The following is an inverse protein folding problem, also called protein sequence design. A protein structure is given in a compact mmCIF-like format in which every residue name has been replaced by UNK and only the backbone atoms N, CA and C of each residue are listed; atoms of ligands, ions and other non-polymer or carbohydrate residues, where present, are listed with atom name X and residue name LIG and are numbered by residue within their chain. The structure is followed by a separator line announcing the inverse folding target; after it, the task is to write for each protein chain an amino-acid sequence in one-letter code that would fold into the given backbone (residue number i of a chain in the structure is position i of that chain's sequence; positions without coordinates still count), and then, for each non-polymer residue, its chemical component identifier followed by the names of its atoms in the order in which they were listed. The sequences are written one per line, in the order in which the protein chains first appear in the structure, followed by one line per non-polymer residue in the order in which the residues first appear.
data_IF_701227200943
#
_entry.id   IF_701227200943
#
_cell.length_a   1.000
_cell.length_b   1.000
_cell.length_c   1.000
_cell.angle_alpha   90.00
_cell.angle_beta   90.00
_cell.angle_gamma   90.00
#
_symmetry.space_group_name_H-M   'P 1'
#
loop_
_entity.id
_entity.type
_entity.pdbx_description
1 polymer ?
#
# COMPACT_ATOMS: atom_id res chain seq x y z
N UNK A 1 -18.65 6.61 6.85
CA UNK A 1 -17.45 6.37 6.09
C UNK A 1 -17.89 7.39 4.60
N UNK A 2 -18.33 6.18 3.56
CA UNK A 2 -18.54 6.65 2.42
C UNK A 2 -19.08 8.20 2.31
N UNK A 3 -20.01 8.61 2.99
CA UNK A 3 -20.59 10.02 2.87
C UNK A 3 -19.70 10.97 3.06
N UNK A 4 -18.47 10.78 3.62
CA UNK A 4 -17.41 11.36 4.07
C UNK A 4 -16.19 11.79 3.07
N UNK A 5 -15.76 10.14 2.17
CA UNK A 5 -15.00 10.24 1.45
C UNK A 5 -15.56 10.98 0.07
N UNK A 6 -16.84 10.96 0.09
CA UNK A 6 -17.15 12.02 -1.02
C UNK A 6 -16.97 13.05 -0.44
N UNK A 7 -17.70 13.60 0.46
CA UNK A 7 -17.50 15.28 0.74
C UNK A 7 -15.96 15.79 1.28
N UNK A 8 -14.99 14.81 1.47
CA UNK A 8 -13.07 15.24 1.33
C UNK A 8 -13.04 14.83 -0.29
N UNK A 9 -13.50 14.51 -1.16
CA UNK A 9 -13.43 14.43 -2.97
C UNK A 9 -12.40 13.51 -2.65
N UNK A 10 -12.56 12.02 -1.77
CA UNK A 10 -11.87 10.91 -2.30
C UNK A 10 -12.57 10.26 -3.20
N UNK A 11 -12.00 10.25 -4.25
CA UNK A 11 -12.90 9.53 -5.73
C UNK A 11 -12.04 8.40 -5.92
N UNK A 12 -11.03 7.93 -5.50
CA UNK A 12 -10.36 6.81 -5.90
C UNK A 12 -9.74 5.86 -4.06
N UNK A 13 -10.48 4.44 -4.63
CA UNK A 13 -9.22 4.02 -3.02
C UNK A 13 -9.66 2.53 -3.69
N UNK A 14 -8.40 2.26 -3.11
CA UNK A 14 -7.60 0.63 -3.15
C UNK A 14 -8.48 -0.02 -1.81
N UNK A 15 -9.22 -1.46 -2.02
CA UNK A 15 -9.68 -2.24 -0.79
C UNK A 15 -8.41 -3.27 -0.89
N UNK A 16 -7.99 -2.97 -0.18
CA UNK A 16 -6.73 -4.26 0.35
C UNK A 16 -7.28 -4.95 1.52
N UNK A 17 -7.64 -6.68 0.82
CA UNK A 17 -8.25 -7.59 1.48
C UNK A 17 -7.02 -8.47 1.81
N UNK A 18 -6.97 -8.76 3.22
CA UNK A 18 -5.96 -9.64 3.90
C UNK A 18 -6.79 -10.82 4.05
N UNK A 19 -7.83 -11.19 3.90
CA UNK A 19 -8.43 -12.45 4.43
C UNK A 19 -9.67 -12.49 3.39
N UNK A 20 -10.01 -13.88 2.73
CA UNK A 20 -10.90 -14.29 1.99
C UNK A 20 -13.09 -13.57 2.88
N UNK A 21 -12.68 -13.27 4.02
CA UNK A 21 -14.08 -12.84 4.28
C UNK A 21 -14.01 -10.96 4.18
N UNK A 22 -12.75 -10.64 4.25
CA UNK A 22 -12.51 -9.26 3.67
C UNK A 22 -12.56 -9.03 2.33
N UNK A 23 -12.60 -9.76 1.72
CA UNK A 23 -12.74 -10.07 -0.04
C UNK A 23 -14.19 -9.86 -0.18
N UNK A 24 -15.08 -11.17 0.40
CA UNK A 24 -16.75 -10.72 0.28
C UNK A 24 -17.06 -9.72 0.80
N UNK A 25 -16.61 -9.17 2.10
CA UNK A 25 -17.25 -7.97 2.53
C UNK A 25 -17.25 -6.82 1.94
N UNK A 26 -15.86 -6.68 0.71
CA UNK A 26 -15.79 -5.35 0.00
C UNK A 26 -16.51 -5.64 -1.48
N UNK A 27 -17.46 -6.51 -1.74
CA UNK A 27 -18.21 -6.83 -2.82
C UNK A 27 -19.59 -6.11 -3.05
N UNK A 28 -19.94 -5.69 -1.51
CA UNK A 28 -20.94 -4.90 -1.31
C UNK A 28 -20.60 -3.44 -1.06
N UNK A 29 -19.34 -3.47 -0.78
CA UNK A 29 -18.31 -1.74 -0.71
C UNK A 29 -18.62 -1.23 -2.18
N UNK A 30 -19.88 -0.06 -2.59
CA UNK A 30 -19.66 0.83 -3.62
C UNK A 30 -20.73 2.29 -2.93
N UNK A 31 -20.03 3.06 -3.65
CA UNK A 31 -20.36 4.65 -3.53
C UNK A 31 -20.46 5.43 -4.48
N UNK A 32 -21.73 5.83 -5.63
CA UNK A 32 -21.74 7.19 -6.18
C UNK A 32 -20.29 8.10 -6.23
N UNK A 33 -19.49 8.07 -7.37
CA UNK A 33 -18.27 9.38 -7.52
C UNK A 33 -17.60 8.58 -6.47
N UNK A 34 -17.27 7.14 -6.45
CA UNK A 34 -15.57 6.84 -6.01
C UNK A 34 -15.65 5.35 -6.45
N UNK A 35 -14.51 5.15 -7.11
CA UNK A 35 -14.02 4.46 -7.75
C UNK A 35 -13.32 3.40 -7.07
N UNK A 36 -13.71 2.02 -6.67
CA UNK A 36 -12.94 1.26 -5.90
C UNK A 36 -12.25 0.27 -6.99
N UNK A 37 -11.17 0.02 -6.49
CA UNK A 37 -10.43 -1.45 -7.25
C UNK A 37 -9.90 -2.01 -5.67
N UNK A 38 -9.67 -3.56 -5.98
CA UNK A 38 -9.59 -4.58 -4.97
C UNK A 38 -8.45 -5.15 -5.46
N UNK A 39 -7.59 -5.42 -3.81
CA UNK A 39 -6.45 -6.41 -3.79
C UNK A 39 -7.03 -7.00 -2.81
N UNK A 40 -5.87 -8.33 -3.25
CA UNK A 40 -6.63 -9.77 -2.17
C UNK A 40 -4.81 -10.50 -2.39
N UNK A 41 -4.02 -10.94 -0.94
CA UNK A 41 -3.14 -11.71 -0.83
C UNK A 41 -2.83 -12.11 0.73
N UNK A 42 -1.70 -13.31 0.28
CA UNK A 42 -1.58 -13.49 1.57
C UNK A 42 -0.51 -12.74 2.82
N UNK A 43 -0.98 -12.66 3.64
CA UNK A 43 -0.29 -11.79 4.53
C UNK A 43 0.76 -12.06 5.61
N UNK A 44 2.06 -12.18 5.63
CA UNK A 44 3.24 -12.74 5.94
C UNK A 44 2.68 -13.32 7.60
N UNK A 45 1.55 -13.29 8.28
CA UNK A 45 1.00 -14.13 9.27
C UNK A 45 0.64 -15.81 9.12
N UNK A 46 0.33 -15.75 7.64
CA UNK A 46 0.00 -17.51 7.20
C UNK A 46 0.42 -18.06 6.42
N UNK A 47 2.21 -18.17 6.97
CA UNK A 47 2.63 -19.09 6.19
C UNK A 47 2.49 -20.72 6.40
N UNK A 48 1.73 -21.12 7.17
CA UNK A 48 1.59 -22.04 7.42
C UNK A 48 -0.09 -22.77 6.78
N UNK A 49 -0.27 -21.95 5.54
CA UNK A 49 -1.74 -22.64 5.14
C UNK A 49 -1.54 -23.68 3.82
N UNK A 50 -2.44 -24.36 4.08
CA UNK A 50 -2.06 -25.54 3.15
C UNK A 50 -2.06 -24.88 1.48
N UNK A 51 -1.94 -26.20 0.14
CA UNK A 51 -1.51 -25.15 -0.94
C UNK A 51 -3.42 -25.25 -1.53
N UNK A 52 -4.43 -25.90 -0.93
CA UNK A 52 -5.72 -25.91 -1.32
C UNK A 52 -6.33 -24.59 -0.44
N UNK A 53 -5.90 -24.12 0.44
CA UNK A 53 -6.34 -22.69 0.74
C UNK A 53 -5.68 -21.98 0.29
N UNK A 54 -4.30 -21.86 -0.02
CA UNK A 54 -4.14 -21.16 -1.05
C UNK A 54 -4.16 -20.78 -2.54
N UNK A 55 -4.44 -21.74 -3.50
CA UNK A 55 -5.47 -21.83 -4.51
C UNK A 55 -6.34 -20.95 -4.41
N UNK A 56 -7.45 -20.83 -3.28
CA UNK A 56 -8.04 -19.72 -2.88
C UNK A 56 -8.14 -18.45 -3.01
N UNK A 57 -7.22 -17.74 -2.79
CA UNK A 57 -6.34 -16.51 -2.71
C UNK A 57 -5.77 -16.77 -4.07
N UNK A 58 -5.58 -17.31 -5.43
CA UNK A 58 -4.81 -17.54 -6.25
C UNK A 58 -6.30 -16.94 -7.49
N UNK A 59 -6.95 -17.74 -7.21
CA UNK A 59 -8.20 -17.54 -7.93
C UNK A 59 -9.00 -16.14 -7.56
N UNK A 60 -8.64 -15.86 -6.28
CA UNK A 60 -9.60 -14.00 -6.37
C UNK A 60 -8.27 -12.84 -6.76
N UNK A 61 -7.01 -13.16 -6.84
CA UNK A 61 -5.88 -12.18 -7.35
C UNK A 61 -6.42 -12.18 -8.91
N UNK A 62 -7.00 -13.37 -9.18
CA UNK A 62 -7.24 -13.39 -10.77
C UNK A 62 -8.47 -12.20 -11.01
N UNK A 63 -9.20 -12.18 -9.74
CA UNK A 63 -10.28 -11.12 -10.13
C UNK A 63 -9.74 -9.70 -9.76
N UNK A 64 -9.00 -9.73 -9.14
CA UNK A 64 -8.27 -8.07 -8.30
C UNK A 64 -8.09 -7.22 -9.46
N UNK A 65 -7.72 -6.41 -9.12
CA UNK A 65 -6.47 -4.99 -9.92
C UNK A 65 -5.14 -5.27 -9.30
N UNK A 66 -4.78 -5.65 -8.28
CA UNK A 66 -3.61 -6.11 -7.45
C UNK A 66 -3.58 -7.42 -6.72
N UNK A 67 -2.41 -7.95 -6.27
CA UNK A 67 -2.22 -8.90 -5.78
C UNK A 67 -1.28 -7.92 -4.18
N UNK A 68 -1.95 -8.19 -3.20
CA UNK A 68 -1.57 -7.36 -1.90
C UNK A 68 -2.79 -7.73 -0.82
N UNK A 69 -2.34 -7.39 0.60
CA UNK A 69 -0.94 -6.95 0.76
C UNK A 69 0.00 -8.26 1.62
N UNK A 70 0.87 -8.08 0.62
CA UNK A 70 2.17 -9.66 0.64
C UNK A 70 3.43 -8.87 0.75
N UNK A 71 4.19 -9.57 1.22
CA UNK A 71 5.62 -9.13 2.30
C UNK A 71 6.32 -9.47 3.40
N UNK A 72 6.68 -9.36 4.08
CA UNK A 72 7.52 -9.62 5.15
C UNK A 72 7.20 -8.90 6.43
N UNK A 73 6.87 -9.25 7.77
CA UNK A 73 6.69 -8.90 9.10
C UNK A 73 7.89 -9.34 10.34
N UNK A 74 8.77 -9.26 10.16
CA UNK A 74 9.65 -9.39 11.40
C UNK A 74 9.06 -8.89 12.72
N UNK A 75 8.59 -8.11 12.80
CA UNK A 75 8.17 -7.49 14.37
C UNK A 75 6.94 -8.37 14.82
N UNK A 76 6.51 -8.50 14.32
CA UNK A 76 5.16 -9.39 15.18
C UNK A 76 5.23 -11.08 14.66
N UNK A 77 6.06 -11.34 13.32
CA UNK A 77 6.05 -12.47 13.27
C UNK A 77 7.71 -12.90 12.61
N UNK A 78 8.46 -12.81 13.77
CA UNK A 78 10.01 -12.81 13.61
C UNK A 78 10.24 -14.41 13.54
N UNK A 79 9.73 -15.42 13.96
CA UNK A 79 9.95 -16.80 13.61
C UNK A 79 10.17 -17.58 12.79
N UNK A 80 9.39 -16.93 11.55
CA UNK A 80 8.76 -17.83 10.63
C UNK A 80 9.35 -16.70 8.89
N UNK A 81 10.75 -16.29 9.43
CA UNK A 81 11.05 -15.52 8.50
C UNK A 81 11.31 -15.80 7.16
N UNK A 82 12.32 -17.21 6.72
CA UNK A 82 12.10 -17.69 6.02
C UNK A 82 10.88 -18.10 5.31
N UNK A 83 9.77 -18.54 5.94
CA UNK A 83 8.10 -19.39 5.31
C UNK A 83 7.72 -17.87 4.57
N UNK A 84 7.90 -16.42 5.33
CA UNK A 84 7.46 -15.40 4.44
C UNK A 84 7.96 -15.35 3.78
N UNK A 85 9.28 -15.70 3.25
CA UNK A 85 10.41 -14.98 1.86
C UNK A 85 9.55 -16.23 1.05
N UNK A 86 9.53 -17.34 1.09
CA UNK A 86 9.34 -18.33 0.40
C UNK A 86 7.61 -17.68 -0.04
N UNK A 87 6.65 -17.48 0.11
CA UNK A 87 5.47 -17.10 0.77
C UNK A 87 5.51 -16.10 -0.23
N UNK A 88 6.21 -14.89 -0.04
CA UNK A 88 6.18 -13.17 -0.95
C UNK A 88 6.47 -13.72 -1.85
N UNK A 89 7.49 -14.69 -2.31
CA UNK A 89 8.40 -15.14 -3.76
C UNK A 89 7.33 -15.76 -4.56
N UNK A 90 6.49 -16.53 -4.06
CA UNK A 90 5.13 -17.29 -4.60
C UNK A 90 4.46 -16.53 -4.80
N UNK A 91 3.85 -15.19 -4.53
CA UNK A 91 2.81 -14.66 -4.86
C UNK A 91 3.50 -13.31 -5.79
N UNK A 92 4.80 -13.13 -5.46
CA UNK A 92 5.35 -11.92 -6.63
C UNK A 92 5.28 -12.93 -7.65
N UNK A 93 5.20 -14.08 -8.41
CA UNK A 93 5.97 -14.96 -9.28
C UNK A 93 4.10 -15.23 -9.76
N UNK A 94 2.82 -15.25 -9.38
CA UNK A 94 1.54 -15.14 -9.34
C UNK A 94 1.24 -13.77 -10.07
N UNK A 95 1.35 -12.18 -9.36
CA UNK A 95 1.77 -11.27 -9.56
C UNK A 95 1.93 -11.05 -11.04
N UNK A 96 3.03 -11.70 -11.81
CA UNK A 96 3.68 -11.31 -12.76
C UNK A 96 2.94 -12.69 -13.83
N UNK A 97 2.61 -13.28 -13.39
CA UNK A 97 1.92 -14.35 -14.39
C UNK A 97 0.30 -13.39 -14.73
N UNK A 98 -0.04 -13.02 -13.23
CA UNK A 98 -1.28 -12.31 -14.08
C UNK A 98 -1.36 -10.86 -14.27
N UNK A 99 0.09 -10.43 -14.50
CA UNK A 99 0.44 -9.13 -15.55
C UNK A 99 -0.13 -8.08 -14.08
N UNK A 100 0.05 -8.10 -12.56
CA UNK A 100 -0.95 -7.23 -12.14
C UNK A 100 0.20 -6.70 -11.14
N UNK A 101 0.10 -5.41 -10.21
CA UNK A 101 1.24 -4.84 -9.61
C UNK A 101 0.97 -5.35 -8.06
N UNK A 102 2.18 -5.12 -7.64
CA UNK A 102 1.58 -6.29 -5.98
C UNK A 102 1.91 -4.78 -5.13
N UNK A 103 1.11 -5.21 -4.25
CA UNK A 103 0.81 -3.90 -2.54
C UNK A 103 1.88 -4.90 -1.23
N UNK A 104 3.04 -4.19 -0.92
CA UNK A 104 4.28 -4.26 -0.65
C UNK A 104 3.93 -4.04 1.01
N UNK A 105 3.92 -5.15 2.12
CA UNK A 105 4.06 -4.81 3.59
C UNK A 105 5.37 -5.20 3.97
N UNK A 106 6.18 -4.18 4.52
CA UNK A 106 7.62 -4.50 4.91
C UNK A 106 7.36 -3.85 6.34
N UNK A 107 8.04 -4.82 7.58
CA UNK A 107 7.96 -4.43 8.88
C UNK A 107 9.06 -4.96 9.73
N UNK A 108 10.59 -4.06 9.73
CA UNK A 108 11.69 -4.10 10.39
C UNK A 108 11.93 -5.66 9.56
N UNK A 109 12.08 -5.22 7.85
CA UNK A 109 12.01 -6.43 6.55
C UNK A 109 12.78 -5.72 5.58
N UNK A 110 12.88 -4.19 5.79
CA UNK A 110 12.97 -3.51 4.49
C UNK A 110 14.37 -4.30 3.61
N UNK A 111 15.06 -4.81 4.07
CA UNK A 111 16.60 -4.99 3.59
C UNK A 111 16.78 -6.21 2.75
N UNK A 112 15.52 -7.38 3.55
CA UNK A 112 15.51 -8.55 2.72
C UNK A 112 14.17 -8.42 1.98
N UNK A 113 13.23 -7.60 1.82
CA UNK A 113 12.42 -6.86 1.14
C UNK A 113 13.04 -6.16 -0.28
N UNK A 114 14.19 -5.42 0.02
CA UNK A 114 14.81 -5.59 -1.38
C UNK A 114 15.54 -5.78 -2.26
N UNK A 115 15.88 -6.63 -1.45
CA UNK A 115 16.74 -7.73 -2.05
C UNK A 115 15.97 -8.67 -2.52
N UNK A 116 14.87 -9.20 -2.25
CA UNK A 116 13.63 -9.83 -3.09
C UNK A 116 13.15 -9.39 -4.30
N UNK A 117 12.73 -8.24 -4.00
CA UNK A 117 12.11 -7.45 -5.03
C UNK A 117 13.11 -7.30 -6.22
N UNK A 118 14.38 -7.09 -5.75
CA UNK A 118 15.78 -7.18 -6.91
C UNK A 118 15.96 -8.36 -7.79
N UNK A 119 15.87 -9.77 -6.93
CA UNK A 119 16.06 -10.66 -7.34
C UNK A 119 14.75 -11.14 -8.40
N UNK A 120 13.78 -10.61 -7.69
CA UNK A 120 12.14 -11.32 -7.87
C UNK A 120 11.44 -9.85 -9.37
N UNK A 121 11.96 -8.89 -9.94
CA UNK A 121 11.33 -7.91 -10.19
C UNK A 121 9.62 -8.17 -10.70
N UNK A 122 9.18 -6.80 -10.22
CA UNK A 122 7.80 -7.21 -10.76
C UNK A 122 7.60 -5.15 -10.48
N UNK A 123 6.04 -4.68 -10.85
CA UNK A 123 5.52 -3.39 -10.74
C UNK A 123 4.68 -3.73 -9.28
N UNK A 124 4.83 -2.55 -8.56
CA UNK A 124 4.17 -2.36 -7.09
C UNK A 124 4.24 -1.34 -6.28
N UNK A 125 3.89 -1.14 -5.28
CA UNK A 125 4.17 -0.12 -3.99
C UNK A 125 4.46 -0.85 -2.78
N UNK A 126 5.43 -0.03 -2.60
CA UNK A 126 5.34 0.00 -0.96
C UNK A 126 4.81 1.02 -0.23
N UNK A 127 3.37 0.28 1.10
CA UNK A 127 2.52 0.06 1.33
C UNK A 127 3.47 0.60 2.46
N UNK A 128 2.51 1.96 3.37
CA UNK A 128 2.88 2.61 4.83
C UNK A 128 4.08 2.54 5.23
N UNK A 129 5.21 3.16 4.21
CA UNK A 129 6.69 3.64 3.97
C UNK A 129 7.13 3.78 4.96
N UNK A 130 7.79 3.34 5.95
CA UNK A 130 8.46 3.57 7.25
C UNK A 130 10.14 3.63 7.18
N UNK A 131 10.50 3.44 6.06
CA UNK A 131 12.23 3.29 5.88
C UNK A 131 13.02 4.88 5.59
N UNK A 132 14.09 4.92 5.22
CA UNK A 132 15.41 5.74 5.18
C UNK A 132 14.76 6.20 3.98
N UNK A 133 14.97 7.44 3.55
CA UNK A 133 15.30 8.22 2.18
C UNK A 133 15.88 7.60 1.61
N UNK A 134 17.31 7.23 1.52
CA UNK A 134 18.14 6.54 0.73
C UNK A 134 17.80 5.00 -0.06
N UNK A 135 16.88 4.42 1.53
CA UNK A 135 16.62 2.96 0.70
C UNK A 135 15.31 3.14 -0.40
N UNK A 136 14.21 4.26 0.16
CA UNK A 136 13.24 4.84 -0.67
C UNK A 136 13.65 4.83 -2.33
N UNK A 137 14.91 5.54 -2.17
CA UNK A 137 15.50 5.72 -3.98
C UNK A 137 16.15 4.37 -4.16
N UNK A 138 16.17 3.45 -3.40
CA UNK A 138 16.94 2.47 -4.43
C UNK A 138 15.69 1.63 -4.70
N UNK A 139 14.15 1.53 -3.73
CA UNK A 139 13.23 0.82 -4.73
C UNK A 139 12.76 1.56 -5.58
N UNK A 140 12.42 2.79 -6.04
CA UNK A 140 12.02 3.88 -6.92
C UNK A 140 13.27 3.33 -8.04
N UNK A 141 14.18 3.10 -7.87
CA UNK A 141 15.52 2.53 -8.98
C UNK A 141 15.00 1.23 -9.69
N UNK A 142 14.55 0.55 -8.76
CA UNK A 142 13.79 -0.95 -9.13
C UNK A 142 12.23 -0.67 -9.88
N UNK A 143 11.66 0.52 -9.65
CA UNK A 143 10.71 0.53 -10.79
C UNK A 143 9.47 1.02 -9.61
N UNK A 144 9.14 0.64 -8.24
CA UNK A 144 8.41 0.89 -7.01
C UNK A 144 7.82 2.37 -6.72
N UNK A 145 6.55 2.18 -6.67
CA UNK A 145 5.81 3.25 -5.64
C UNK A 145 6.06 3.11 -4.63
N UNK A 146 6.90 4.86 -3.53
CA UNK A 146 6.42 4.90 -2.52
C UNK A 146 4.90 5.25 -1.67
N UNK A 147 4.43 4.37 -0.90
CA UNK A 147 2.96 5.10 -0.54
C UNK A 147 3.35 5.58 1.26
N UNK A 148 2.94 6.62 1.42
CA UNK A 148 2.74 7.48 2.67
C UNK A 148 1.60 7.59 3.25
N UNK A 149 1.26 7.21 4.40
CA UNK A 149 0.27 7.33 5.18
C UNK A 149 0.31 8.18 6.34
N UNK A 150 -0.80 8.10 6.81
CA UNK A 150 -0.91 9.30 8.39
C UNK A 150 0.30 9.63 9.34
N UNK A 151 1.22 8.42 9.17
CA UNK A 151 2.77 8.91 10.25
C UNK A 151 2.84 10.27 9.63
N UNK A 152 3.17 10.63 8.68
CA UNK A 152 3.82 11.78 8.21
C UNK A 152 3.20 12.98 9.03
N UNK A 153 2.37 13.46 9.28
CA UNK A 153 2.06 14.02 10.75
C UNK A 153 1.94 13.79 11.73
N UNK A 154 2.68 13.10 12.23
CA UNK A 154 3.07 12.92 13.61
C UNK A 154 4.49 13.67 13.51
N UNK A 155 4.29 14.45 15.00
CA UNK A 155 5.15 15.28 15.72
C UNK A 155 6.85 14.70 15.35
N UNK A 156 6.86 13.14 15.44
CA UNK A 156 8.33 13.06 15.72
C UNK A 156 8.38 11.94 14.37
N UNK A 157 7.69 12.60 13.18
CA UNK A 157 8.01 11.83 11.95
C UNK A 157 8.99 12.20 10.94
N UNK A 158 10.17 11.79 11.68
CA UNK A 158 11.39 12.33 10.84
C UNK A 158 11.47 11.44 9.18
N UNK A 159 12.26 10.13 9.49
CA UNK A 159 12.03 9.68 7.90
C UNK A 159 10.76 9.39 7.08
N UNK A 160 9.63 8.98 7.62
CA UNK A 160 8.20 10.14 7.24
C UNK A 160 7.88 11.24 6.13
N UNK A 161 8.80 12.17 6.89
CA UNK A 161 8.93 13.31 6.05
C UNK A 161 9.46 13.65 5.07
N UNK A 162 11.02 13.41 5.34
CA UNK A 162 12.06 13.31 4.54
C UNK A 162 12.04 12.47 2.94
N UNK A 163 11.08 11.58 3.65
CA UNK A 163 10.54 10.65 2.22
C UNK A 163 9.33 11.50 1.56
N UNK A 164 8.73 11.75 2.09
CA UNK A 164 7.65 12.68 1.69
C UNK A 164 7.67 14.07 0.75
N UNK A 165 9.24 14.44 1.28
CA UNK A 165 9.77 15.94 0.44
C UNK A 165 10.28 15.24 -0.31
N UNK A 166 11.34 14.52 -0.39
CA UNK A 166 12.12 14.00 -1.40
C UNK A 166 12.14 12.94 -2.55
N UNK A 167 11.11 12.24 -2.45
CA UNK A 167 10.89 10.90 -3.73
C UNK A 167 10.04 11.99 -4.58
N UNK A 168 10.95 11.26 -5.83
CA UNK A 168 9.86 11.96 -7.41
C UNK A 168 8.53 11.96 -6.98
N UNK A 169 8.10 12.67 -7.69
CA UNK A 169 6.82 13.15 -7.04
C UNK A 169 5.71 12.00 -8.10
N UNK A 170 6.39 11.53 -9.24
CA UNK A 170 5.95 10.91 -9.84
C UNK A 170 6.14 8.91 -9.41
N UNK A 171 6.47 8.93 -8.26
CA UNK A 171 6.68 7.84 -7.63
C UNK A 171 6.09 7.96 -6.35
N UNK A 172 5.45 9.13 -5.66
CA UNK A 172 4.62 9.11 -4.87
C UNK A 172 3.11 8.77 -4.62
N UNK A 173 2.54 7.86 -3.84
CA UNK A 173 1.63 7.09 -3.71
C UNK A 173 1.11 7.97 -1.87
N UNK A 174 -0.22 8.32 -1.72
CA UNK A 174 -0.71 8.29 -0.39
C UNK A 174 -1.69 7.46 0.11
N UNK A 175 -2.13 7.12 1.08
CA UNK A 175 -2.93 6.37 1.86
C UNK A 175 -3.41 6.38 2.99
N UNK A 176 -4.35 5.61 3.94
CA UNK A 176 -4.69 5.92 5.26
C UNK A 176 -4.09 4.61 6.09
N UNK A 177 -3.57 3.43 5.18
CA UNK A 177 -4.08 2.34 6.56
C UNK A 177 -5.15 1.99 7.09
N UNK A 178 -6.31 2.71 6.65
CA UNK A 178 -7.72 2.71 7.52
C UNK A 178 -7.65 1.34 8.25
N UNK A 179 -8.10 0.53 9.59
CA UNK A 179 -8.64 1.60 10.16
C UNK A 179 -7.29 2.17 11.46
N UNK A 180 -6.13 1.88 11.01
CA UNK A 180 -5.01 2.04 11.74
C UNK A 180 -4.81 3.58 11.63
N UNK A 181 -3.53 3.78 11.92
CA UNK A 181 -1.88 5.14 11.88
C UNK A 181 -3.24 6.44 11.72
N UNK A 182 -3.98 6.61 12.16
CA UNK A 182 -5.34 7.84 12.14
C UNK A 182 -4.81 9.49 12.19
N UNK A 183 -4.28 9.98 10.91
CA UNK A 183 -3.21 11.38 11.20
C UNK A 183 -3.86 12.33 12.16
N UNK A 184 -2.76 13.26 12.37
CA UNK A 184 -3.23 14.67 13.11
C UNK A 184 -4.29 15.20 12.21
N UNK A 185 -5.19 16.12 12.84
CA UNK A 185 -5.76 15.87 14.39
C UNK A 185 -6.78 14.92 14.78
N UNK A 186 -6.72 13.79 13.98
CA UNK A 186 -7.75 12.77 14.06
C UNK A 186 -7.06 11.46 15.14
N UNK A 187 -5.45 11.81 15.56
CA UNK A 187 -5.13 11.14 16.29
C UNK A 187 -5.94 10.13 17.22
N UNK A 188 -5.90 8.92 17.75
CA UNK A 188 -6.03 8.73 18.69
C UNK A 188 -7.52 8.23 18.48
N UNK A 189 -8.04 8.20 17.33
CA UNK A 189 -9.56 7.66 16.77
C UNK A 189 -9.37 6.91 15.84
N UNK A 190 -10.08 5.47 15.51
CA UNK A 190 -10.53 4.88 14.52
C UNK A 190 -9.90 5.70 13.41
N UNK A 191 -9.07 5.13 12.42
CA UNK A 191 -8.85 6.00 11.25
C UNK A 191 -10.26 5.56 10.00
N UNK A 192 -10.30 6.76 9.24
CA UNK A 192 -11.11 5.67 7.49
C UNK A 192 -10.48 6.68 6.51
N UNK A 193 -10.89 6.20 5.51
CA UNK A 193 -10.35 6.69 4.08
C UNK A 193 -10.35 8.02 3.65
N UNK A 194 -11.46 8.87 4.07
CA UNK A 194 -11.40 10.14 4.34
C UNK A 194 -10.62 11.40 4.67
N UNK A 195 -9.41 10.57 5.96
CA UNK A 195 -8.89 11.34 6.56
C UNK A 195 -7.55 11.37 5.38
N UNK A 196 -7.29 10.92 4.32
CA UNK A 196 -6.17 11.03 3.81
C UNK A 196 -5.93 12.03 3.45
N UNK A 197 -6.92 13.24 3.23
CA UNK A 197 -6.89 14.45 2.95
C UNK A 197 -5.54 15.25 3.77
N UNK A 198 -5.62 14.67 5.17
CA UNK A 198 -4.47 15.18 6.29
C UNK A 198 -3.27 14.73 5.59
N UNK A 199 -3.60 13.45 5.60
CA UNK A 199 -1.71 13.04 4.83
C UNK A 199 -1.69 13.96 3.55
N UNK A 200 -2.26 14.40 2.60
CA UNK A 200 -2.44 15.14 1.20
C UNK A 200 -1.66 16.86 1.59
N UNK A 201 -2.45 17.31 2.29
CA UNK A 201 -2.10 18.98 2.90
C UNK A 201 -0.90 18.59 3.60
N UNK A 202 -0.16 17.64 4.53
CA UNK A 202 0.81 17.51 5.36
C UNK A 202 2.31 17.38 4.03
N UNK A 203 1.86 16.66 3.19
CA UNK A 203 3.20 16.22 1.92
C UNK A 203 2.94 17.45 0.89
N UNK A 204 1.69 18.40 0.33
CA UNK A 204 1.59 19.49 0.21
C UNK A 204 2.40 20.82 0.63
N UNK A 205 2.21 20.96 2.00
CA UNK A 205 2.74 21.93 2.87
C UNK A 205 4.66 21.62 2.59
N UNK A 206 4.89 20.46 2.91
CA UNK A 206 6.73 20.43 3.26
C UNK A 206 7.34 20.44 1.67
N UNK A 207 6.28 20.21 0.43
CA UNK A 207 7.21 20.65 -0.92
C UNK A 207 6.92 21.36 -1.15
N UNK A 208 5.88 22.54 -0.88
CA UNK A 208 5.79 23.98 -1.64
C UNK A 208 4.90 23.60 -2.97
N UNK A 209 4.07 22.98 -2.91
CA UNK A 209 2.76 22.48 -3.79
C UNK A 209 1.33 22.77 -3.42
N UNK A 210 1.19 23.50 -4.84
CA UNK A 210 -0.60 23.81 -4.71
C UNK A 210 -0.94 22.89 -4.56
N UNK A 211 -2.59 22.66 -4.58
CA UNK A 211 -3.78 21.44 -4.22
C UNK A 211 -3.73 20.68 -5.97
N UNK A 212 -3.74 21.56 -6.78
CA UNK A 212 -3.97 21.26 -8.33
C UNK A 212 -2.71 20.36 -9.04
N UNK A 213 -1.71 20.45 -8.84
CA UNK A 213 -0.28 19.95 -9.33
C UNK A 213 -0.55 18.97 -8.40
N UNK A 214 -0.80 18.60 -7.23
CA UNK A 214 -0.31 17.41 -5.95
C UNK A 214 -1.18 16.43 -6.96
N UNK A 215 -2.69 16.86 -6.59
CA UNK A 215 -3.60 15.77 -6.55
C UNK A 215 -3.77 15.37 -8.27
N UNK A 216 -3.25 16.27 -9.41
CA UNK A 216 -3.29 15.66 -10.53
C UNK A 216 -1.90 14.39 -10.54
N UNK A 217 -0.98 14.90 -10.26
CA UNK A 217 0.13 13.99 -10.12
C UNK A 217 -0.23 12.81 -9.33
N UNK A 218 -0.91 12.63 -7.97
CA UNK A 218 -0.99 11.50 -7.30
C UNK A 218 -2.25 10.93 -7.63
N UNK A 219 -3.29 11.10 -8.39
CA UNK A 219 -4.34 10.68 -9.40
C UNK A 219 -3.78 9.90 -10.32
N UNK A 220 -2.62 10.35 -11.21
CA UNK A 220 -2.16 9.52 -12.66
C UNK A 220 -1.33 8.89 -11.97
N UNK A 221 -0.22 8.41 -10.84
CA UNK A 221 0.26 7.96 -10.35
C UNK A 221 -0.15 6.31 -9.82
N UNK A 222 -1.49 6.62 -9.24
CA UNK A 222 -2.66 5.73 -8.89
C UNK A 222 -2.97 5.44 -10.22
N UNK A 223 -3.81 5.64 -11.17
CA UNK A 223 -3.91 4.87 -12.87
C UNK A 223 -2.95 4.40 -13.34
N UNK A 224 -1.68 4.69 -13.47
CA UNK A 224 -0.58 4.52 -13.88
C UNK A 224 -0.22 3.08 -13.41
N UNK A 225 -0.28 3.35 -11.76
CA UNK A 225 -0.01 1.86 -11.08
C UNK A 225 -0.97 0.59 -11.68
N UNK A 226 -2.26 0.59 -11.24
CA UNK A 226 -3.57 0.10 -10.84
C UNK A 226 -4.02 0.13 -12.37
N UNK A 227 -3.63 0.28 -13.44
CA UNK A 227 -3.90 0.21 -14.78
C UNK A 227 -3.20 -1.23 -15.65
N UNK A 228 -4.74 -2.32 -15.73
CA UNK A 228 -4.24 -3.28 -16.73
C UNK A 228 -3.98 -3.29 -18.27
#
# INVERSE_FOLDING_TARGET
VLDRMVTNKVTKAMLVCVSLDDYKRSLDIKKEGITFKKAIGVYPEYTNMSDAEFEKYVELMEECDAVGEIGLDYHWYKDTKEAQKELFIRQIKIANELNKPVIVHAREALGDTYQILKDNPCRGVLHCYSGSYELAKEFVKLGYYISIGGPVTFKNAKEPLEVAKNIPLDKLLIETDSPYLTPVPNRGKRNEPSNVVFTAKKIMEVRGLDEETFLAQINKNYDDLFKL
#
